data_IF_856589444802
#
_entry.id   IF_856589444802
#
_cell.length_a   1.000
_cell.length_b   1.000
_cell.length_c   1.000
_cell.angle_alpha   90.00
_cell.angle_beta   90.00
_cell.angle_gamma   90.00
#
_symmetry.space_group_name_H-M   'P 1'
#
loop_
_entity.id
_entity.type
_entity.pdbx_description
1 polymer ?
#
# COMPACT_ATOMS: atom_id res chain seq x y z
N UNK A 1 43.38 61.34 -3.95
CA UNK A 1 42.56 62.53 -3.24
C UNK A 1 40.77 61.93 -3.49
N UNK A 2 40.39 61.92 -2.20
CA UNK A 2 40.14 62.14 -0.64
C UNK A 2 38.69 61.79 -0.50
N UNK A 3 38.77 60.26 0.13
CA UNK A 3 37.81 60.40 1.16
C UNK A 3 36.51 61.31 1.10
N UNK A 4 35.57 60.53 1.82
CA UNK A 4 34.99 60.09 3.44
C UNK A 4 34.18 58.97 3.25
N UNK A 5 33.50 58.92 4.76
CA UNK A 5 33.02 57.45 5.46
C UNK A 5 31.53 57.54 5.12
N UNK A 6 30.81 56.74 5.61
CA UNK A 6 29.03 56.44 6.22
C UNK A 6 28.94 55.14 6.51
N UNK A 7 29.73 54.57 7.97
CA UNK A 7 29.15 53.50 8.81
C UNK A 7 27.39 53.85 9.23
N UNK A 8 26.60 52.53 8.12
CA UNK A 8 25.14 52.09 8.60
C UNK A 8 25.21 50.74 9.32
N UNK A 9 25.36 50.53 10.64
CA UNK A 9 24.81 49.67 11.66
C UNK A 9 23.55 49.09 11.89
N UNK A 10 23.13 48.22 11.07
CA UNK A 10 21.62 48.26 11.26
C UNK A 10 21.68 46.48 11.89
N UNK A 11 20.75 46.40 12.88
CA UNK A 11 20.94 45.16 13.99
C UNK A 11 20.21 44.43 13.67
N UNK A 12 20.26 42.85 13.66
CA UNK A 12 19.20 42.03 13.86
C UNK A 12 17.61 41.86 13.11
N UNK A 13 17.76 40.61 12.56
CA UNK A 13 16.45 40.19 12.70
C UNK A 13 16.92 38.57 12.50
N UNK A 14 17.05 37.51 13.38
CA UNK A 14 17.41 36.18 13.35
C UNK A 14 16.16 35.89 13.27
N UNK A 15 15.50 35.72 11.84
CA UNK A 15 14.22 34.94 11.73
C UNK A 15 14.32 33.63 12.19
N UNK A 16 14.09 33.05 13.45
CA UNK A 16 13.99 32.28 14.29
C UNK A 16 13.02 30.75 13.10
N UNK A 17 13.83 30.55 12.58
CA UNK A 17 13.03 29.18 12.04
C UNK A 17 13.23 28.04 12.73
N UNK A 18 12.64 28.27 13.90
CA UNK A 18 12.33 27.03 14.63
C UNK A 18 12.22 25.60 13.58
N UNK A 19 12.96 24.53 13.49
CA UNK A 19 13.09 23.36 13.33
C UNK A 19 11.89 23.15 13.02
N UNK A 20 11.10 23.37 12.46
CA UNK A 20 9.78 21.86 11.72
C UNK A 20 10.70 20.56 12.49
N UNK A 21 9.97 20.11 13.76
CA UNK A 21 10.00 18.88 14.13
C UNK A 21 8.87 17.99 13.46
N UNK A 22 10.11 17.72 11.57
CA UNK A 22 9.02 16.90 10.70
C UNK A 22 9.42 15.56 11.93
N UNK A 23 8.57 15.26 11.85
CA UNK A 23 8.31 14.18 13.17
C UNK A 23 8.85 13.04 12.28
N UNK A 24 10.31 12.58 11.78
CA UNK A 24 10.64 10.92 11.27
C UNK A 24 10.00 10.21 12.40
N UNK A 25 8.05 10.01 11.83
CA UNK A 25 7.56 8.59 12.24
C UNK A 25 8.83 7.62 11.46
N UNK A 26 9.71 7.16 11.67
CA UNK A 26 10.68 6.58 10.56
C UNK A 26 10.04 5.42 9.86
N UNK A 27 10.41 6.10 8.30
CA UNK A 27 9.76 4.86 7.30
C UNK A 27 9.59 3.68 8.05
N UNK A 28 11.13 3.12 9.17
CA UNK A 28 10.95 1.73 10.04
C UNK A 28 9.75 0.92 10.06
N UNK A 29 9.04 2.23 10.76
CA UNK A 29 7.62 1.58 11.47
C UNK A 29 6.70 1.19 10.36
N UNK A 30 6.41 1.77 9.54
CA UNK A 30 5.34 1.53 8.03
C UNK A 30 5.55 0.11 7.66
N UNK A 31 6.55 -0.32 7.54
CA UNK A 31 6.62 -1.87 7.92
C UNK A 31 6.22 -2.88 8.87
N UNK A 32 5.69 -2.23 9.72
CA UNK A 32 5.57 -2.61 11.36
C UNK A 32 4.57 -3.76 11.00
N UNK A 33 4.98 -5.10 11.06
CA UNK A 33 4.28 -6.50 11.01
C UNK A 33 3.52 -6.79 12.29
N UNK A 34 2.30 -6.66 12.35
CA UNK A 34 1.32 -7.40 13.58
C UNK A 34 1.86 -8.72 14.29
N UNK A 35 1.67 -8.94 15.27
CA UNK A 35 2.71 -10.16 15.55
C UNK A 35 1.95 -11.38 15.23
N UNK A 36 1.37 -11.66 14.70
CA UNK A 36 0.44 -12.95 14.82
C UNK A 36 0.21 -13.01 12.71
N UNK A 37 -0.01 -13.88 12.40
CA UNK A 37 0.54 -14.30 10.57
C UNK A 37 -0.64 -15.54 10.52
N UNK A 38 -0.74 -15.52 9.02
CA UNK A 38 -1.51 -17.18 8.31
C UNK A 38 -0.94 -17.43 7.81
N UNK A 39 -0.30 -18.81 7.91
CA UNK A 39 0.42 -19.65 6.63
C UNK A 39 -0.65 -20.50 6.73
N UNK A 40 -0.46 -20.67 4.93
CA UNK A 40 -1.54 -21.83 4.07
C UNK A 40 -0.70 -22.40 3.21
N UNK A 41 -0.21 -23.59 3.83
CA UNK A 41 -0.04 -24.79 2.78
C UNK A 41 -0.68 -25.09 1.73
N UNK A 42 -0.63 -24.87 0.38
CA UNK A 42 -1.21 -25.53 -0.66
C UNK A 42 -0.31 -26.95 -1.20
N UNK A 43 -0.59 -28.02 -1.44
CA UNK A 43 -0.30 -29.32 -1.79
C UNK A 43 -0.29 -29.53 -3.17
N UNK A 44 0.45 -29.66 -4.27
CA UNK A 44 2.07 -29.47 -4.23
C UNK A 44 2.49 -27.78 -4.39
N UNK A 45 1.96 -26.77 -3.94
CA UNK A 45 2.18 -25.29 -4.08
C UNK A 45 3.19 -24.74 -2.94
N UNK A 46 3.70 -23.75 -3.19
CA UNK A 46 3.85 -23.15 -2.09
C UNK A 46 3.57 -23.00 -1.09
N UNK A 47 4.04 -22.89 0.51
CA UNK A 47 3.72 -22.53 1.70
C UNK A 47 3.26 -20.55 1.78
N UNK A 48 2.40 -20.26 1.74
CA UNK A 48 2.11 -18.88 1.66
C UNK A 48 1.35 -17.99 3.01
N UNK A 49 2.68 -17.04 3.90
CA UNK A 49 2.63 -16.38 5.25
C UNK A 49 1.82 -14.85 4.67
N UNK A 50 1.04 -14.70 5.25
CA UNK A 50 -0.07 -13.50 5.13
C UNK A 50 0.23 -12.92 6.48
N UNK A 51 0.50 -11.68 6.22
CA UNK A 51 0.96 -10.68 7.85
C UNK A 51 0.56 -9.75 8.04
N UNK A 52 -0.28 -9.13 8.73
CA UNK A 52 -1.09 -7.63 8.85
C UNK A 52 0.37 -6.31 9.12
N UNK A 53 0.11 -5.82 7.97
CA UNK A 53 0.93 -4.46 8.35
C UNK A 53 0.17 -3.04 8.80
N UNK A 54 0.70 -2.75 10.13
CA UNK A 54 -0.20 -2.41 11.01
C UNK A 54 -0.54 -0.88 10.48
N UNK A 55 0.68 -0.38 10.11
CA UNK A 55 0.64 1.23 9.44
C UNK A 55 -0.02 1.17 8.41
N UNK A 56 0.43 0.68 7.26
CA UNK A 56 -0.49 0.68 6.32
C UNK A 56 -1.78 -0.09 5.94
N UNK A 57 -2.31 -0.33 7.21
CA UNK A 57 -3.62 -1.10 6.84
C UNK A 57 -3.82 -2.15 5.78
N UNK A 58 -2.71 -2.57 5.76
CA UNK A 58 -2.17 -3.73 4.60
C UNK A 58 -2.42 -4.77 4.51
N UNK A 59 -2.70 -6.28 3.83
CA UNK A 59 -2.26 -7.30 4.31
C UNK A 59 -1.00 -7.69 3.17
N UNK A 60 0.48 -8.20 4.09
CA UNK A 60 1.22 -8.75 3.05
C UNK A 60 1.06 -10.00 2.85
N UNK A 61 1.82 -10.87 1.92
CA UNK A 61 2.31 -12.20 1.40
C UNK A 61 3.63 -12.06 1.20
N UNK A 62 4.24 -13.41 1.43
CA UNK A 62 5.79 -14.03 1.23
C UNK A 62 5.40 -15.30 1.58
N UNK A 63 6.62 -15.83 0.55
CA UNK A 63 6.43 -17.86 0.67
C UNK A 63 7.38 -17.95 1.82
N UNK A 64 7.08 -18.55 2.77
CA UNK A 64 7.64 -19.31 3.88
C UNK A 64 8.69 -19.42 3.67
N UNK A 65 9.68 -19.96 2.87
CA UNK A 65 10.79 -20.31 2.64
C UNK A 65 11.39 -19.10 1.90
N UNK A 66 10.79 -18.26 1.68
CA UNK A 66 11.35 -16.53 1.05
C UNK A 66 12.09 -16.80 -0.10
N UNK A 67 11.66 -17.76 -1.22
CA UNK A 67 12.65 -18.00 -2.43
C UNK A 67 11.68 -17.87 -3.32
N UNK A 68 10.51 -17.95 -3.70
CA UNK A 68 9.50 -18.37 -4.22
C UNK A 68 8.65 -16.47 -4.22
N UNK A 69 9.11 -15.35 -4.17
CA UNK A 69 8.28 -14.70 -3.66
C UNK A 69 8.17 -13.64 -5.67
N UNK A 70 8.99 -14.57 -6.04
CA UNK A 70 9.00 -13.89 -7.13
C UNK A 70 7.25 -14.80 -8.53
N UNK A 71 7.00 -16.00 -7.87
CA UNK A 71 6.19 -16.54 -8.30
C UNK A 71 4.45 -16.23 -7.56
N UNK A 72 4.65 -15.36 -6.59
CA UNK A 72 3.62 -14.17 -6.02
C UNK A 72 3.46 -13.17 -6.85
N UNK A 73 4.27 -12.68 -6.87
CA UNK A 73 4.42 -11.44 -8.06
C UNK A 73 3.75 -11.27 -9.50
N UNK A 74 4.23 -12.80 -9.55
CA UNK A 74 3.68 -13.45 -11.20
C UNK A 74 2.30 -13.80 -10.69
N UNK A 75 1.83 -14.16 -9.63
CA UNK A 75 0.38 -14.80 -9.39
C UNK A 75 -0.63 -13.62 -10.77
N UNK A 76 -0.65 -12.35 -10.58
CA UNK A 76 -1.46 -11.79 -11.29
C UNK A 76 -1.11 -10.29 -12.53
N UNK A 77 -1.33 -10.41 -13.54
CA UNK A 77 -1.10 -8.84 -14.65
C UNK A 77 -1.04 -7.84 -13.48
N UNK A 78 0.06 -7.18 -13.64
CA UNK A 78 0.48 -5.82 -13.38
C UNK A 78 0.32 -5.61 -11.55
N UNK A 79 0.46 -6.75 -11.07
CA UNK A 79 0.28 -7.18 -9.13
C UNK A 79 1.55 -7.34 -8.50
N UNK A 80 2.50 -7.19 -8.65
CA UNK A 80 4.22 -7.53 -8.36
C UNK A 80 4.47 -6.69 -7.54
N UNK A 81 3.59 -6.25 -6.27
CA UNK A 81 3.68 -5.99 -4.93
C UNK A 81 4.94 -4.43 -4.77
N UNK A 82 5.28 -4.29 -6.18
CA UNK A 82 6.30 -3.14 -5.87
C UNK A 82 5.52 -1.67 -5.78
N UNK A 83 4.52 -1.89 -5.54
CA UNK A 83 3.42 -0.39 -5.29
C UNK A 83 2.55 -0.83 -4.62
N UNK A 84 1.78 0.33 -3.98
CA UNK A 84 0.66 0.27 -3.17
C UNK A 84 -0.85 0.27 -3.68
N UNK A 85 -1.43 -0.70 -3.06
CA UNK A 85 -2.64 -1.37 -3.76
C UNK A 85 -3.13 -0.10 -4.22
N UNK A 86 -3.86 0.93 -3.82
CA UNK A 86 -5.08 2.06 -3.81
C UNK A 86 -3.94 3.26 -3.05
N UNK A 87 -4.58 4.03 -4.11
CA UNK A 87 -4.81 5.59 -4.15
C UNK A 87 -4.70 6.56 -2.15
N UNK A 88 -5.77 5.77 -1.44
CA UNK A 88 -5.40 6.27 -0.28
C UNK A 88 -4.33 5.99 0.76
N UNK A 89 -3.83 4.42 0.45
CA UNK A 89 -2.60 4.19 0.59
C UNK A 89 -1.17 4.95 0.04
N UNK A 90 -1.71 5.43 -1.19
CA UNK A 90 -0.35 6.29 -1.70
C UNK A 90 -0.13 8.05 -0.90
N UNK A 91 -1.31 8.67 -0.25
CA UNK A 91 -1.47 9.91 -0.24
C UNK A 91 -1.49 9.58 1.71
N UNK A 92 -0.51 8.85 1.96
CA UNK A 92 0.11 8.35 3.45
C UNK A 92 1.26 9.41 3.18
N UNK A 93 1.82 9.79 5.05
CA UNK A 93 2.97 10.94 4.75
C UNK A 93 3.03 11.95 3.89
N UNK A 94 1.26 12.24 3.74
CA UNK A 94 1.23 13.58 2.81
C UNK A 94 1.45 13.26 1.37
N UNK A 95 1.51 11.86 1.00
CA UNK A 95 1.69 11.76 -0.62
C UNK A 95 3.36 11.80 -1.08
N UNK A 96 4.09 11.41 -0.03
CA UNK A 96 5.22 11.50 -0.21
C UNK A 96 5.67 10.13 0.25
N UNK A 97 4.54 9.13 0.62
CA UNK A 97 4.92 8.03 1.28
C UNK A 97 5.50 6.93 -0.09
N UNK A 98 6.21 6.07 -0.48
CA UNK A 98 6.76 5.02 -1.65
C UNK A 98 7.14 3.83 -0.47
N UNK A 99 6.67 3.11 -1.16
CA UNK A 99 6.67 1.58 -1.13
C UNK A 99 7.94 1.50 -1.21
N UNK A 100 9.07 0.62 -0.22
CA UNK A 100 10.66 0.14 -0.72
C UNK A 100 9.96 -1.38 -0.60
N UNK A 101 9.82 -1.73 -1.97
CA UNK A 101 9.55 -3.73 -1.62
C UNK A 101 10.81 -4.37 -1.47
N UNK A 102 11.88 -3.59 -1.08
CA UNK A 102 13.10 -4.21 -0.59
C UNK A 102 12.64 -4.24 1.06
N UNK A 103 12.86 -3.52 0.90
CA UNK A 103 12.68 -3.53 3.11
C UNK A 103 11.19 -4.08 3.30
N UNK A 104 10.32 -4.08 2.77
CA UNK A 104 9.06 -5.13 2.87
C UNK A 104 9.02 -6.44 3.53
N UNK A 105 8.85 -6.83 4.39
CA UNK A 105 8.56 -8.58 4.97
C UNK A 105 7.87 -9.10 4.45
N UNK A 106 6.89 -8.80 3.42
CA UNK A 106 5.84 -9.01 3.11
C UNK A 106 4.66 -8.36 2.38
N UNK A 107 4.93 -8.64 0.99
CA UNK A 107 4.67 -7.69 0.01
C UNK A 107 2.90 -7.61 0.05
N UNK A 108 2.88 -6.50 -0.31
CA UNK A 108 1.40 -5.83 0.01
C UNK A 108 0.44 -5.93 -1.39
N UNK A 109 0.22 -7.02 -2.39
CA UNK A 109 -0.23 -7.51 -3.29
C UNK A 109 -1.82 -7.09 -2.90
N UNK A 110 -2.47 -6.60 -4.81
CA UNK A 110 -3.74 -6.85 -4.44
C UNK A 110 -4.39 -7.43 -4.44
N UNK A 111 -3.74 -8.79 -4.77
CA UNK A 111 -5.18 -10.38 -4.61
C UNK A 111 -5.43 -10.57 -2.80
N UNK A 112 -4.28 -10.22 -2.44
CA UNK A 112 -4.39 -10.52 -0.82
C UNK A 112 -5.04 -9.55 -0.11
N UNK A 113 -4.90 -7.72 -0.62
CA UNK A 113 -5.94 -7.44 -0.16
C UNK A 113 -7.36 -7.85 -0.54
N UNK A 114 -7.81 -8.23 -1.86
CA UNK A 114 -9.05 -9.33 -2.23
C UNK A 114 -9.50 -10.17 -1.71
N UNK A 115 -8.41 -10.70 -1.15
CA UNK A 115 -8.71 -12.07 -0.21
C UNK A 115 -9.30 -12.29 1.18
N UNK A 116 -8.27 -10.89 1.95
CA UNK A 116 -8.74 -10.29 3.21
C UNK A 116 -9.68 -9.72 3.31
N UNK A 117 -10.64 -9.56 2.11
CA UNK A 117 -11.66 -8.93 2.35
C UNK A 117 -11.92 -7.27 2.56
N UNK A 118 -10.49 -6.69 2.13
CA UNK A 118 -9.90 -5.39 1.73
C UNK A 118 -10.83 -5.09 0.13
N UNK A 119 -11.88 -4.22 0.35
CA UNK A 119 -12.05 -3.66 -1.12
C UNK A 119 -11.33 -2.28 -1.12
N UNK A 120 -10.98 -2.18 -2.24
CA UNK A 120 -9.59 -0.98 -2.31
C UNK A 120 -10.84 -0.06 -3.43
N UNK A 121 -10.71 0.96 -3.09
CA UNK A 121 -11.70 2.20 -3.61
C UNK A 121 -10.62 2.73 -5.13
N UNK A 122 -10.99 2.29 -6.16
CA UNK A 122 -10.36 2.99 -7.14
C UNK A 122 -9.84 4.36 -7.03
N UNK A 123 -8.83 4.97 -7.68
CA UNK A 123 -8.57 6.23 -8.01
C UNK A 123 -9.94 7.14 -8.32
N UNK A 124 -10.61 6.68 -9.34
CA UNK A 124 -11.43 7.53 -10.13
C UNK A 124 -12.47 6.73 -9.63
N UNK A 125 -14.05 7.09 -8.93
CA UNK A 125 -15.40 7.04 -9.57
C UNK A 125 -15.43 7.02 -11.29
N UNK A 126 -16.09 5.17 -11.12
CA UNK A 126 -16.86 5.41 -12.47
C UNK A 126 -17.81 6.46 -12.69
N UNK A 127 -17.36 7.31 -13.78
CA UNK A 127 -18.09 8.22 -14.32
C UNK A 127 -19.61 8.27 -14.28
N UNK A 128 -20.72 8.76 -13.61
CA UNK A 128 -21.76 8.34 -13.77
C UNK A 128 -22.70 9.02 -15.32
N UNK A 129 -22.91 7.94 -15.98
CA UNK A 129 -23.15 8.36 -17.14
C UNK A 129 -24.11 6.92 -18.26
N UNK A 130 -23.61 5.99 -17.52
CA UNK A 130 -24.19 4.32 -18.34
C UNK A 130 -25.00 3.69 -17.11
N UNK A 131 -25.51 4.37 -16.18
CA UNK A 131 -26.58 3.14 -15.29
C UNK A 131 -27.22 4.00 -14.64
N UNK A 132 -28.85 3.21 -14.57
CA UNK A 132 -29.82 4.33 -14.39
C UNK A 132 -30.34 4.15 -13.00
N UNK A 133 -31.14 5.16 -12.37
CA UNK A 133 -31.37 5.47 -10.84
C UNK A 133 -32.08 3.84 -10.44
N UNK A 134 -31.20 3.08 -10.01
CA UNK A 134 -31.76 1.87 -9.15
C UNK A 134 -30.76 0.60 -9.16
N UNK A 135 -29.68 0.47 -10.14
CA UNK A 135 -28.51 -0.39 -10.21
C UNK A 135 -27.90 -0.32 -9.13
N UNK A 136 -27.61 0.61 -8.73
CA UNK A 136 -26.35 0.94 -7.32
C UNK A 136 -26.05 -0.38 -6.79
N UNK A 137 -26.95 -0.51 -5.65
CA UNK A 137 -27.23 -0.89 -4.48
C UNK A 137 -27.30 -2.54 -4.96
N UNK A 138 -28.16 -3.00 -6.08
CA UNK A 138 -28.45 -4.30 -6.64
C UNK A 138 -27.14 -5.00 -7.43
N UNK A 139 -26.37 -4.18 -7.94
CA UNK A 139 -24.68 -4.02 -8.41
C UNK A 139 -23.71 -4.28 -7.67
N UNK A 140 -23.56 -3.41 -6.28
CA UNK A 140 -22.96 -3.64 -5.30
C UNK A 140 -23.44 -4.80 -4.29
N UNK A 141 -24.43 -5.46 -4.66
CA UNK A 141 -24.78 -6.63 -3.79
C UNK A 141 -24.25 -7.92 -4.85
N UNK A 142 -24.44 -7.98 -6.48
CA UNK A 142 -24.03 -8.84 -6.97
C UNK A 142 -22.70 -8.86 -7.12
N UNK A 143 -22.22 -7.92 -7.36
CA UNK A 143 -20.59 -7.37 -7.28
C UNK A 143 -20.13 -8.30 -6.20
N UNK A 144 -20.38 -7.99 -4.80
CA UNK A 144 -20.48 -8.28 -3.41
C UNK A 144 -20.40 -9.98 -3.34
N UNK A 145 -21.38 -10.50 -4.37
CA UNK A 145 -21.61 -11.88 -4.00
C UNK A 145 -20.64 -12.48 -5.33
N UNK A 146 -20.33 -11.86 -6.39
CA UNK A 146 -19.38 -12.50 -7.30
C UNK A 146 -18.19 -12.54 -6.79
N UNK A 147 -17.67 -11.17 -6.03
CA UNK A 147 -16.28 -10.81 -5.21
C UNK A 147 -16.01 -12.01 -4.27
N UNK A 148 -17.06 -12.13 -3.30
CA UNK A 148 -17.10 -13.15 -2.65
C UNK A 148 -16.61 -14.85 -3.11
N UNK A 149 -17.23 -15.11 -4.22
CA UNK A 149 -17.61 -16.30 -4.38
C UNK A 149 -16.23 -16.99 -5.44
N UNK A 150 -15.37 -16.14 -6.34
CA UNK A 150 -14.38 -16.79 -6.99
C UNK A 150 -12.57 -16.20 -6.68
N UNK A 151 -12.70 -15.00 -5.41
CA UNK A 151 -11.25 -14.65 -5.20
C UNK A 151 -10.35 -15.98 -4.27
N UNK A 152 -10.54 -16.51 -3.82
CA UNK A 152 -10.27 -17.46 -2.93
C UNK A 152 -9.82 -18.67 -4.47
N UNK A 153 -10.81 -19.24 -4.85
CA UNK A 153 -10.62 -20.16 -5.81
C UNK A 153 -9.56 -19.45 -6.67
N UNK A 154 -9.44 -18.90 -7.51
CA UNK A 154 -9.11 -18.23 -8.25
C UNK A 154 -7.51 -18.05 -8.10
N UNK A 155 -6.72 -17.58 -7.15
CA UNK A 155 -5.48 -17.44 -6.08
C UNK A 155 -5.07 -19.04 -6.30
N UNK A 156 -5.97 -19.97 -5.42
CA UNK A 156 -5.76 -21.20 -5.51
C UNK A 156 -5.01 -21.90 -6.84
N UNK A 157 -5.95 -21.71 -7.86
CA UNK A 157 -6.19 -22.24 -9.09
C UNK A 157 -4.61 -21.63 -9.55
N UNK A 158 -4.01 -20.91 -9.50
CA UNK A 158 -3.34 -19.95 -9.88
C UNK A 158 -1.68 -20.38 -9.29
N UNK A 159 -1.75 -20.27 -8.00
CA UNK A 159 -0.75 -21.36 -7.43
C UNK A 159 -0.62 -22.77 -7.22
N UNK A 160 -1.74 -23.61 -8.03
CA UNK A 160 -1.54 -24.76 -8.50
C UNK A 160 -0.83 -25.14 -9.92
N UNK A 161 -1.12 -24.05 -10.52
CA UNK A 161 -0.86 -24.12 -12.00
C UNK A 161 0.33 -24.05 -12.38
#
# INVERSE_FOLDING_TARGET
QEAEAGQGKGSKAAVDARPAKKQRRGDEDMYKAHPLSVEVALSPSPKVCFTYLLQLKLVGARCANGADDELLAGLFPLDDGASLPDEASAQLLGGCFALDAAACVAKPYRWCQHLAGIDLVPSLPALPGLAGPGDGAALEGALGTYRRQQRAAAVVARLSS
#
